data_IF_730016534251
#
_entry.id   IF_730016534251
#
_cell.length_a   1.000
_cell.length_b   1.000
_cell.length_c   1.000
_cell.angle_alpha   90.00
_cell.angle_beta   90.00
_cell.angle_gamma   90.00
#
_symmetry.space_group_name_H-M   'P 1'
#
loop_
_entity.id
_entity.type
_entity.pdbx_description
1 polymer ?
#
# COMPACT_ATOMS: atom_id res chain seq x y z
N UNK A 1 -12.25 11.37 -6.60
CA UNK A 1 -11.49 10.92 -5.50
C UNK A 1 -12.23 10.08 -4.85
N UNK A 2 -11.48 8.72 -5.21
CA UNK A 2 -11.71 7.56 -4.93
C UNK A 2 -11.44 6.95 -3.30
N UNK A 3 -12.32 7.32 -2.14
CA UNK A 3 -12.07 7.19 -1.02
C UNK A 3 -12.08 5.44 -0.37
N UNK A 4 -10.79 5.06 -0.12
CA UNK A 4 -10.80 3.82 0.15
C UNK A 4 -10.97 3.95 1.59
N UNK A 5 -12.33 3.44 2.04
CA UNK A 5 -12.54 3.55 3.27
C UNK A 5 -12.63 1.92 3.95
N UNK A 6 -12.03 1.91 4.80
CA UNK A 6 -12.01 0.46 5.24
C UNK A 6 -11.22 0.28 6.75
N UNK A 7 -12.30 -0.02 8.22
CA UNK A 7 -12.05 -0.03 8.99
C UNK A 7 -10.67 -0.29 10.19
N UNK A 8 -9.86 -0.98 9.36
CA UNK A 8 -8.54 -1.66 9.34
C UNK A 8 -7.26 -1.03 8.91
N UNK A 9 -7.70 -0.04 7.86
CA UNK A 9 -6.59 0.92 7.59
C UNK A 9 -5.68 1.87 8.35
N UNK A 10 -5.30 1.66 9.43
CA UNK A 10 -4.17 2.39 9.97
C UNK A 10 -2.89 3.12 8.68
N UNK A 11 -2.87 4.62 9.34
CA UNK A 11 -1.81 5.49 8.91
C UNK A 11 -0.57 4.30 8.13
N UNK A 12 0.08 4.27 8.56
CA UNK A 12 1.25 2.95 8.70
C UNK A 12 0.89 1.95 7.66
N UNK A 13 -0.37 1.17 7.58
CA UNK A 13 -1.25 -0.27 6.75
C UNK A 13 -0.71 0.95 5.26
N UNK A 14 -1.95 2.12 5.06
CA UNK A 14 -1.71 2.78 3.82
C UNK A 14 -0.55 3.42 3.51
N UNK A 15 0.63 3.65 4.44
CA UNK A 15 1.89 3.55 4.16
C UNK A 15 2.84 2.67 3.05
N UNK A 16 2.75 1.04 3.94
CA UNK A 16 2.82 0.05 3.27
C UNK A 16 2.23 0.07 1.63
N UNK A 17 1.42 0.20 1.61
CA UNK A 17 0.41 0.00 0.39
C UNK A 17 0.88 1.57 -0.67
N UNK A 18 0.94 2.36 -0.14
CA UNK A 18 1.29 3.23 -0.92
C UNK A 18 2.74 3.20 -1.53
N UNK A 19 3.66 2.86 -0.64
CA UNK A 19 5.02 2.00 -1.28
C UNK A 19 5.11 1.33 -1.91
N UNK A 20 4.63 0.28 -1.96
CA UNK A 20 4.04 -0.62 -2.93
C UNK A 20 4.27 -0.08 -4.30
N UNK A 21 2.79 0.55 -4.61
CA UNK A 21 1.83 1.25 -5.41
C UNK A 21 2.85 1.75 -5.69
N UNK A 22 3.94 2.76 -5.53
CA UNK A 22 5.03 3.94 -5.71
C UNK A 22 6.34 2.91 -6.84
N UNK A 23 6.67 2.34 -5.89
CA UNK A 23 7.42 0.64 -6.50
C UNK A 23 7.41 0.48 -7.93
N UNK A 24 5.55 -0.51 -7.72
CA UNK A 24 5.17 -0.27 -9.36
C UNK A 24 5.00 0.59 -10.17
N UNK A 25 4.71 1.95 -9.76
CA UNK A 25 4.31 2.93 -10.48
C UNK A 25 5.85 3.59 -11.67
N UNK A 26 6.97 2.93 -10.97
CA UNK A 26 8.60 3.11 -11.64
C UNK A 26 8.44 2.25 -12.59
N UNK A 27 7.39 1.28 -13.09
CA UNK A 27 7.74 0.43 -14.05
C UNK A 27 6.44 1.20 -15.01
N UNK A 28 6.25 1.87 -15.08
CA UNK A 28 5.23 2.48 -16.24
C UNK A 28 6.46 4.36 -16.21
N UNK A 29 6.99 3.92 -16.94
CA UNK A 29 8.10 4.94 -17.68
C UNK A 29 7.27 6.05 -18.53
N UNK A 30 7.41 6.99 -18.43
CA UNK A 30 7.38 8.68 -18.60
C UNK A 30 6.29 8.86 -19.86
N UNK A 31 6.11 8.28 -20.54
CA UNK A 31 5.62 8.05 -22.03
C UNK A 31 3.86 7.47 -22.14
N UNK A 32 3.63 6.87 -20.81
CA UNK A 32 2.26 6.47 -20.82
C UNK A 32 1.35 6.82 -19.66
N UNK A 33 0.86 7.65 -19.45
CA UNK A 33 -0.31 8.09 -18.34
C UNK A 33 -0.69 7.13 -17.61
N UNK A 34 -1.13 6.45 -16.43
CA UNK A 34 -0.91 5.73 -15.65
C UNK A 34 -2.86 5.71 -15.69
N UNK A 35 -3.86 5.87 -17.26
CA UNK A 35 -5.54 5.79 -17.05
C UNK A 35 -6.03 4.47 -15.91
N UNK A 36 -7.18 5.20 -15.75
CA UNK A 36 -7.82 4.58 -14.55
C UNK A 36 -8.11 3.17 -15.17
N UNK A 37 -7.90 2.76 -15.99
CA UNK A 37 -8.67 1.07 -16.53
C UNK A 37 -7.34 0.57 -16.37
N UNK A 38 -5.94 0.82 -16.42
CA UNK A 38 -4.79 -0.12 -15.82
C UNK A 38 -4.68 0.10 -14.41
N UNK A 39 -5.21 0.91 -13.72
CA UNK A 39 -5.38 0.90 -12.54
C UNK A 39 -6.02 -0.08 -11.54
N UNK A 40 -7.12 0.11 -12.73
CA UNK A 40 -8.62 -0.94 -11.86
C UNK A 40 -7.67 -2.68 -12.48
N UNK A 41 -6.97 -2.69 -13.39
CA UNK A 41 -6.69 -3.97 -13.67
C UNK A 41 -5.14 -4.13 -12.75
N UNK A 42 -4.73 -3.39 -12.42
CA UNK A 42 -3.50 -3.76 -11.48
C UNK A 42 -3.39 -4.43 -10.28
N UNK A 43 -2.84 -5.35 -9.82
CA UNK A 43 -2.88 -6.69 -9.29
C UNK A 43 -1.78 -6.17 -7.87
N UNK A 44 -1.66 -5.52 -7.07
CA UNK A 44 -0.34 -5.81 -6.01
C UNK A 44 -0.71 -7.17 -5.44
N UNK A 45 0.13 -7.44 -5.04
CA UNK A 45 0.92 -8.66 -3.88
C UNK A 45 0.64 -7.97 -2.79
N UNK A 46 0.03 -8.52 -1.38
CA UNK A 46 0.31 -7.91 -0.11
C UNK A 46 0.46 -9.71 0.39
N UNK A 47 1.30 -9.15 2.03
CA UNK A 47 1.45 -10.25 2.90
C UNK A 47 -0.38 -11.14 3.36
N UNK A 48 -0.22 -11.99 3.55
CA UNK A 48 -1.01 -12.87 4.11
C UNK A 48 -0.85 -13.37 5.07
N UNK A 49 -1.83 -13.78 6.17
CA UNK A 49 -1.92 -14.19 7.79
C UNK A 49 -1.86 -15.81 7.29
N UNK A 50 -2.22 -16.07 8.24
CA UNK A 50 -2.51 -17.66 8.41
C UNK A 50 -3.31 -18.40 8.26
N UNK A 51 -4.65 -17.34 7.91
CA UNK A 51 -5.70 -17.56 7.39
C UNK A 51 -6.34 -17.26 5.85
N UNK A 52 -5.10 -16.60 5.03
CA UNK A 52 -4.84 -16.25 3.97
C UNK A 52 -5.69 -15.05 3.89
N UNK A 53 -6.13 -14.30 4.76
CA UNK A 53 -6.32 -12.67 4.96
C UNK A 53 -5.08 -11.76 4.50
N UNK A 54 -4.91 -10.60 4.38
CA UNK A 54 -4.15 -9.93 4.24
C UNK A 54 -3.69 -9.80 5.99
N UNK A 55 -2.27 -9.64 6.03
CA UNK A 55 -1.54 -9.41 7.60
C UNK A 55 -1.30 -7.97 7.49
N UNK A 56 -2.50 -7.13 8.39
CA UNK A 56 -2.29 -5.88 8.23
C UNK A 56 -1.54 -5.56 9.62
N UNK A 57 -1.35 -6.79 10.41
CA UNK A 57 -0.10 -6.36 11.54
C UNK A 57 1.51 -6.37 11.24
N UNK A 58 1.40 -7.51 10.18
CA UNK A 58 3.14 -7.37 9.92
C UNK A 58 3.02 -6.20 9.07
N UNK A 59 2.22 -5.72 8.07
CA UNK A 59 2.57 -4.34 7.26
C UNK A 59 2.66 -3.59 8.14
N UNK A 60 1.74 -3.42 9.74
CA UNK A 60 2.11 -2.49 10.51
C UNK A 60 3.60 -2.05 11.38
N UNK A 61 3.62 -3.22 11.71
CA UNK A 61 5.04 -3.67 12.21
C UNK A 61 6.40 -3.29 11.76
N UNK A 62 6.16 -3.56 10.54
CA UNK A 62 7.25 -3.74 9.22
C UNK A 62 7.43 -2.17 9.64
N UNK A 63 6.53 -1.55 8.82
CA UNK A 63 6.59 0.23 8.80
C UNK A 63 7.10 0.97 9.82
N UNK A 64 6.86 0.56 11.35
CA UNK A 64 7.47 0.57 12.71
C UNK A 64 8.32 0.35 13.02
N UNK A 65 9.07 -0.27 12.32
CA UNK A 65 10.71 -1.34 12.24
C UNK A 65 11.46 -0.28 11.58
N UNK A 66 11.06 0.27 10.68
CA UNK A 66 11.84 1.43 9.88
C UNK A 66 12.52 2.00 10.72
N UNK A 67 14.26 2.28 10.85
CA UNK A 67 15.02 3.10 11.35
C UNK A 67 14.44 4.74 11.17
N UNK A 68 13.23 5.15 9.99
CA UNK A 68 12.46 6.56 9.93
C UNK A 68 11.67 6.18 10.51
N UNK A 69 11.35 6.68 11.42
CA UNK A 69 10.18 6.64 12.33
C UNK A 69 9.03 7.91 11.73
N UNK A 70 8.53 7.57 10.69
CA UNK A 70 7.36 8.19 10.02
C UNK A 70 6.44 8.52 11.47
N UNK A 71 6.39 9.99 12.25
CA UNK A 71 5.69 10.22 13.11
C UNK A 71 4.42 10.86 12.27
N UNK A 72 3.83 9.67 11.72
CA UNK A 72 2.06 9.90 11.66
C UNK A 72 1.27 10.30 12.36
N UNK A 73 0.63 11.28 12.60
CA UNK A 73 -0.21 12.04 13.44
C UNK A 73 -1.43 11.26 13.53
N UNK A 74 -1.69 10.43 14.73
CA UNK A 74 -3.28 9.82 14.37
C UNK A 74 -4.55 10.62 14.28
#
# INVERSE_FOLDING_TARGET
MTVLNNDHINSYNALFIISLIEKEKMKFSYGRAWLLYRMKKHKIMLPIDSQGKPDWFFMENYIKSLPYNVNLKD
#
